data_IF_725448949939
#
_entry.id   IF_725448949939
#
_cell.length_a   1.000
_cell.length_b   1.000
_cell.length_c   1.000
_cell.angle_alpha   90.00
_cell.angle_beta   90.00
_cell.angle_gamma   90.00
#
_symmetry.space_group_name_H-M   'P 1'
#
loop_
_entity.id
_entity.type
_entity.pdbx_description
1 polymer ?
#
# COMPACT_ATOMS: atom_id res chain seq x y z
N UNK A 1 -16.97 17.70 -13.67
CA UNK A 1 -16.26 17.02 -13.06
C UNK A 1 -15.32 17.37 -12.69
N UNK A 2 -14.96 16.74 -11.76
CA UNK A 2 -13.10 16.99 -10.84
C UNK A 2 -12.18 16.64 -11.16
N UNK A 3 -11.44 17.26 -12.20
CA UNK A 3 -9.73 16.64 -12.82
C UNK A 3 -8.80 17.19 -11.41
N UNK A 4 -7.75 16.69 -11.77
CA UNK A 4 -7.00 16.87 -10.78
C UNK A 4 -6.63 18.23 -11.56
N UNK A 5 -6.34 19.91 -10.31
CA UNK A 5 -6.46 20.68 -10.51
C UNK A 5 -4.85 21.62 -11.47
N UNK A 6 -4.15 21.12 -10.97
CA UNK A 6 -2.59 21.38 -11.28
C UNK A 6 -2.08 19.96 -12.33
N UNK A 7 -1.35 20.11 -12.63
CA UNK A 7 -0.35 19.04 -13.47
C UNK A 7 0.33 18.14 -11.95
N UNK A 8 0.54 17.14 -12.06
CA UNK A 8 1.13 16.03 -11.08
C UNK A 8 2.15 15.35 -12.04
N UNK A 9 3.24 15.31 -11.86
CA UNK A 9 4.10 14.45 -12.57
C UNK A 9 5.27 13.17 -11.45
N UNK A 10 5.44 12.59 -11.93
CA UNK A 10 6.24 11.74 -11.57
C UNK A 10 7.44 12.26 -12.06
N UNK A 11 8.27 11.98 -11.03
CA UNK A 11 9.61 12.25 -11.66
C UNK A 11 10.74 11.63 -11.31
N UNK A 12 10.58 10.05 -9.97
CA UNK A 12 11.19 9.04 -10.16
C UNK A 12 10.05 7.83 -9.51
N UNK A 13 10.39 6.99 -9.49
CA UNK A 13 10.03 6.00 -9.04
C UNK A 13 10.70 3.90 -8.76
N UNK A 14 11.14 4.25 -7.66
CA UNK A 14 12.38 3.22 -7.06
C UNK A 14 11.46 2.10 -6.20
N UNK A 15 11.45 0.70 -5.96
CA UNK A 15 11.57 -0.40 -5.26
C UNK A 15 12.48 -1.10 -4.85
N UNK A 16 12.44 -1.61 -3.89
CA UNK A 16 13.91 -2.51 -3.33
C UNK A 16 13.09 -4.02 -4.12
N UNK A 17 14.16 -5.06 -4.01
CA UNK A 17 13.65 -6.49 -4.44
C UNK A 17 12.13 -6.80 -2.86
N UNK A 18 11.98 -7.54 -3.18
CA UNK A 18 10.84 -8.16 -2.14
C UNK A 18 11.78 -9.31 -1.91
N UNK A 19 11.57 -9.56 -0.70
CA UNK A 19 12.12 -10.30 0.47
C UNK A 19 10.86 -11.52 0.90
N UNK A 20 11.35 -12.52 1.23
CA UNK A 20 10.23 -13.93 1.17
C UNK A 20 10.35 -13.65 2.77
N UNK A 21 9.06 -13.71 3.64
CA UNK A 21 8.84 -13.68 4.71
C UNK A 21 10.04 -14.74 5.65
N UNK A 22 11.16 -13.98 6.89
CA UNK A 22 12.05 -14.51 7.19
C UNK A 22 13.40 -14.83 6.29
N UNK A 23 13.63 -14.08 5.03
CA UNK A 23 14.31 -14.35 3.97
C UNK A 23 15.57 -13.11 4.38
N UNK A 24 16.10 -12.88 2.98
CA UNK A 24 17.27 -11.80 3.03
C UNK A 24 16.99 -10.23 3.88
N UNK A 25 15.67 -10.01 4.35
CA UNK A 25 15.37 -8.82 4.04
C UNK A 25 15.05 -8.58 6.06
N UNK A 26 14.89 -9.67 6.27
CA UNK A 26 14.29 -10.13 8.07
C UNK A 26 14.87 -8.92 8.60
N UNK A 27 16.02 -8.55 8.69
CA UNK A 27 16.60 -8.02 9.63
C UNK A 27 16.84 -6.39 9.31
N UNK A 28 15.88 -6.13 8.27
CA UNK A 28 15.73 -4.62 7.79
C UNK A 28 14.44 -3.91 8.53
N UNK A 29 14.37 -2.91 9.07
CA UNK A 29 13.78 -2.65 9.71
C UNK A 29 12.65 -2.09 8.50
N UNK A 30 10.80 -1.97 8.18
CA UNK A 30 9.97 -1.43 7.47
C UNK A 30 10.77 0.05 7.26
N UNK A 31 11.24 1.00 8.17
CA UNK A 31 12.19 2.13 8.04
C UNK A 31 13.33 1.87 6.84
N UNK A 32 13.97 1.32 6.90
CA UNK A 32 15.46 0.93 6.37
C UNK A 32 14.95 0.64 4.87
N UNK A 33 13.92 -0.21 4.68
CA UNK A 33 13.81 -0.65 3.42
C UNK A 33 13.21 0.43 2.88
N UNK A 34 12.29 1.12 3.31
CA UNK A 34 12.15 2.25 3.03
C UNK A 34 13.17 3.57 2.37
N UNK A 35 13.76 3.98 3.41
CA UNK A 35 15.11 4.47 3.06
C UNK A 35 16.11 4.31 2.02
N UNK A 36 16.39 3.17 1.85
CA UNK A 36 17.04 2.53 0.59
C UNK A 36 16.29 2.46 -0.94
N UNK A 37 14.74 2.61 -0.82
CA UNK A 37 13.90 2.68 -1.88
C UNK A 37 14.26 5.02 -1.96
N UNK A 38 13.62 5.12 -1.04
CA UNK A 38 14.19 6.95 -1.15
C UNK A 38 15.35 7.14 -1.82
N UNK A 39 16.46 6.41 -1.34
CA UNK A 39 17.99 6.84 -2.01
C UNK A 39 17.91 6.56 -3.68
N UNK A 40 17.67 5.57 -3.83
CA UNK A 40 17.53 5.33 -5.30
C UNK A 40 16.43 6.30 -5.82
N UNK A 41 15.30 6.45 -5.67
CA UNK A 41 14.52 7.47 -6.22
C UNK A 41 15.43 8.92 -6.36
N UNK A 42 15.73 9.57 -5.02
CA UNK A 42 16.12 10.51 -5.13
C UNK A 42 17.25 10.82 -6.03
N UNK A 43 18.55 9.66 -6.24
CA UNK A 43 19.20 9.30 -6.93
C UNK A 43 18.80 9.48 -8.77
N UNK A 44 17.93 8.56 -8.74
CA UNK A 44 17.20 8.01 -10.43
C UNK A 44 17.16 9.51 -10.66
N UNK A 45 15.75 10.04 -10.24
CA UNK A 45 15.30 11.33 -10.28
C UNK A 45 16.21 12.58 -10.26
N UNK A 46 17.61 12.52 -10.20
CA UNK A 46 18.41 13.90 -9.74
C UNK A 46 17.71 15.27 -9.33
N UNK A 47 16.52 14.11 -7.89
CA UNK A 47 16.08 15.41 -7.25
C UNK A 47 16.77 15.27 -6.01
N UNK A 48 16.90 16.70 -5.42
CA UNK A 48 17.99 17.06 -4.23
C UNK A 48 16.77 17.11 -3.10
N UNK A 49 17.71 15.93 -2.28
CA UNK A 49 16.67 16.44 -1.04
C UNK A 49 15.62 17.55 -0.13
N UNK A 50 16.31 18.44 -0.40
CA UNK A 50 15.88 20.08 -0.33
C UNK A 50 15.13 20.47 -1.21
N UNK A 51 14.63 20.27 -2.23
CA UNK A 51 13.27 20.07 -2.77
C UNK A 51 12.36 19.97 -2.29
N UNK A 52 12.15 18.60 -1.36
CA UNK A 52 11.20 18.19 -0.69
C UNK A 52 10.51 18.42 0.59
N UNK A 53 9.09 19.21 0.03
CA UNK A 53 8.32 20.22 0.69
C UNK A 53 7.64 18.77 1.82
N UNK A 54 7.10 17.75 1.28
CA UNK A 54 6.65 16.46 2.37
C UNK A 54 7.07 15.27 2.24
N UNK A 55 6.68 14.45 2.65
CA UNK A 55 7.47 12.89 3.15
C UNK A 55 5.75 11.90 3.63
N UNK A 56 5.22 11.19 2.73
CA UNK A 56 4.34 10.45 2.78
C UNK A 56 4.57 9.04 3.07
N UNK A 57 4.49 7.88 3.48
CA UNK A 57 4.88 6.88 3.48
C UNK A 57 3.47 5.83 4.02
N UNK A 58 3.29 5.43 3.69
CA UNK A 58 2.62 4.23 3.92
C UNK A 58 2.56 2.59 4.30
N UNK A 59 2.53 2.65 6.02
CA UNK A 59 2.76 1.46 6.20
C UNK A 59 1.58 0.45 7.12
N UNK A 60 1.51 -0.52 6.93
CA UNK A 60 0.00 -1.38 7.74
C UNK A 60 0.62 -1.79 9.34
N UNK A 61 1.67 -2.15 9.06
CA UNK A 61 2.43 -3.27 10.72
C UNK A 61 3.27 -2.15 11.20
N UNK A 62 3.24 -1.83 12.38
CA UNK A 62 3.53 -1.08 12.97
C UNK A 62 5.05 -2.10 13.39
N UNK A 63 6.09 -2.57 12.66
CA UNK A 63 6.94 -3.67 13.12
C UNK A 63 8.17 -3.35 13.35
N UNK A 64 8.54 -2.16 14.06
CA UNK A 64 9.81 -2.29 14.09
C UNK A 64 9.75 -1.20 16.05
N UNK A 65 10.22 -0.76 16.89
CA UNK A 65 10.25 -0.16 17.98
C UNK A 65 10.53 1.34 17.35
N UNK A 66 11.39 2.28 16.21
CA UNK A 66 10.69 3.25 15.69
C UNK A 66 9.48 3.58 14.51
N UNK A 67 8.63 2.63 14.66
CA UNK A 67 7.83 2.45 13.71
C UNK A 67 6.49 3.40 13.58
N UNK A 68 6.64 4.21 14.85
CA UNK A 68 5.37 5.70 15.17
C UNK A 68 6.21 7.08 14.29
N UNK A 69 7.67 6.78 13.98
CA UNK A 69 8.46 7.85 13.60
C UNK A 69 8.65 7.54 12.05
N UNK A 70 8.30 6.22 11.28
CA UNK A 70 8.51 6.14 9.90
C UNK A 70 9.29 7.00 8.67
N UNK A 71 7.82 7.87 8.61
CA UNK A 71 7.89 8.63 7.26
C UNK A 71 9.13 9.39 7.90
N UNK A 72 8.89 10.09 9.06
CA UNK A 72 9.99 11.24 9.82
C UNK A 72 11.35 11.01 9.95
N UNK A 73 11.61 9.71 10.06
CA UNK A 73 13.47 9.40 9.91
C UNK A 73 13.61 8.64 8.37
N UNK A 74 12.99 8.65 7.56
CA UNK A 74 13.29 8.01 6.36
C UNK A 74 13.61 9.58 6.04
N UNK A 75 12.91 10.88 6.02
CA UNK A 75 13.18 12.15 5.90
C UNK A 75 14.47 13.00 5.71
N UNK A 76 14.59 12.82 6.87
CA UNK A 76 16.03 12.81 7.82
C UNK A 76 16.95 12.04 7.30
N UNK A 77 16.92 10.70 7.30
CA UNK A 77 18.16 9.82 6.94
C UNK A 77 18.55 10.01 5.63
N UNK A 78 17.64 10.50 4.66
CA UNK A 78 17.98 10.65 2.69
C UNK A 78 17.99 11.99 2.85
N UNK A 79 18.40 12.87 3.54
CA UNK A 79 18.82 14.16 3.69
C UNK A 79 17.55 15.61 3.14
N UNK A 80 16.45 14.82 3.76
CA UNK A 80 15.10 16.02 3.38
C UNK A 80 15.37 17.12 4.82
N UNK A 81 15.33 18.43 4.46
CA UNK A 81 15.03 19.22 5.68
C UNK A 81 14.45 18.61 7.15
N UNK A 82 14.76 19.45 7.97
CA UNK A 82 14.23 18.98 9.31
C UNK A 82 13.26 19.65 9.78
N UNK A 83 12.82 20.94 8.68
CA UNK A 83 11.46 21.76 8.49
C UNK A 83 10.61 20.85 8.00
N UNK A 84 10.83 20.00 7.08
CA UNK A 84 9.77 19.41 5.97
C UNK A 84 9.39 18.29 6.59
N UNK A 85 8.19 18.14 6.48
CA UNK A 85 6.65 17.51 7.36
C UNK A 85 6.92 16.44 7.26
N UNK A 86 6.27 15.29 7.70
CA UNK A 86 6.32 13.92 7.40
C UNK A 86 5.43 13.21 8.07
N UNK A 87 4.52 12.22 7.33
CA UNK A 87 3.29 11.90 7.58
C UNK A 87 3.54 9.97 7.47
N UNK A 88 3.33 9.39 8.15
CA UNK A 88 2.64 7.78 8.28
C UNK A 88 1.31 7.71 8.19
N UNK A 89 1.20 6.85 6.92
CA UNK A 89 -0.76 6.70 6.68
C UNK A 89 -0.83 5.41 6.73
N UNK A 90 -1.99 4.97 6.91
CA UNK A 90 -2.40 3.62 6.67
C UNK A 90 -3.48 3.57 6.00
N UNK A 91 -3.81 2.52 5.10
CA UNK A 91 -5.01 1.87 4.40
C UNK A 91 -4.98 0.88 3.79
N UNK A 92 -4.48 0.12 4.82
CA UNK A 92 -3.95 -1.25 4.18
C UNK A 92 -3.19 -1.42 3.07
N UNK A 93 -3.44 -2.69 2.51
CA UNK A 93 -2.65 -3.13 1.19
C UNK A 93 -2.76 -1.79 -0.14
N UNK A 94 -3.75 -0.97 0.18
CA UNK A 94 -4.10 0.46 -0.34
C UNK A 94 -2.72 1.55 0.19
N UNK A 95 -1.66 1.54 1.13
CA UNK A 95 -1.61 2.06 1.73
C UNK A 95 -0.08 3.14 0.92
N UNK A 96 0.44 2.14 -0.16
CA UNK A 96 1.28 3.02 -1.51
C UNK A 96 0.94 3.79 -2.12
N UNK A 97 -0.65 3.27 -2.53
CA UNK A 97 -1.19 4.45 -3.33
C UNK A 97 -1.79 5.50 -3.04
N UNK A 98 -2.23 5.11 -1.46
CA UNK A 98 -2.71 6.31 -0.79
C UNK A 98 -1.53 7.60 -0.48
N UNK A 99 -0.21 7.00 -0.21
CA UNK A 99 0.73 8.06 -0.38
C UNK A 99 0.91 9.24 -1.34
N UNK A 100 0.87 8.25 -2.52
CA UNK A 100 0.88 9.38 -3.72
C UNK A 100 -0.82 9.94 -4.13
N UNK A 101 -2.08 9.33 -3.73
CA UNK A 101 -2.88 10.48 -3.37
C UNK A 101 -2.73 11.96 -2.42
N UNK A 102 -2.66 11.02 -1.44
CA UNK A 102 -2.30 12.14 -0.70
C UNK A 102 -1.31 13.72 -0.98
N UNK A 103 -0.05 12.93 -1.63
CA UNK A 103 0.73 13.91 -1.75
C UNK A 103 0.22 14.37 -3.34
N UNK A 104 -0.62 13.68 -4.60
CA UNK A 104 -1.47 14.84 -5.25
C UNK A 104 -2.41 15.68 -4.48
N UNK A 105 -2.96 15.90 -3.16
CA UNK A 105 -3.72 16.33 -2.72
C UNK A 105 -3.16 17.46 -2.35
N UNK A 106 -1.98 17.59 -1.65
CA UNK A 106 -1.18 18.59 -1.22
C UNK A 106 -0.41 19.52 -2.47
N UNK A 107 -0.82 19.10 -3.75
CA UNK A 107 0.26 19.63 -4.59
C UNK A 107 -1.45 19.98 -4.85
N UNK A 108 -2.04 19.81 -5.15
CA UNK A 108 -3.19 20.35 -6.02
C UNK A 108 -4.03 21.59 -5.12
N UNK A 109 -3.78 21.59 -3.58
CA UNK A 109 -4.06 22.57 -3.08
C UNK A 109 -2.91 24.13 -2.38
N UNK A 110 -1.49 23.95 -3.12
CA UNK A 110 -0.04 24.00 -2.98
C UNK A 110 -0.19 24.47 -1.51
N UNK A 111 0.33 23.73 -1.13
CA UNK A 111 0.51 23.16 0.46
C UNK A 111 2.09 22.33 0.57
N UNK A 112 2.26 22.00 -0.95
CA UNK A 112 3.74 21.23 -1.32
C UNK A 112 3.86 21.58 -3.05
N UNK A 113 5.17 21.34 -3.33
CA UNK A 113 5.55 21.85 -4.79
C UNK A 113 6.07 19.98 -5.29
N UNK A 114 6.74 20.04 -4.19
CA UNK A 114 7.29 17.91 -4.48
C UNK A 114 7.67 17.47 -3.25
N UNK A 115 6.55 16.21 -3.60
CA UNK A 115 6.31 15.47 -2.50
C UNK A 115 7.03 14.00 -2.82
N UNK A 116 7.39 13.26 -1.48
CA UNK A 116 8.22 12.09 -1.65
C UNK A 116 7.28 10.88 -0.95
N UNK A 117 6.56 10.44 -2.08
CA UNK A 117 5.83 9.16 -2.00
C UNK A 117 6.13 7.60 -1.56
N UNK A 118 6.19 7.38 -0.50
CA UNK A 118 6.45 6.01 -0.15
C UNK A 118 5.60 5.13 -0.03
N UNK A 119 5.47 3.52 0.22
CA UNK A 119 5.25 2.66 1.23
C UNK A 119 5.93 1.61 1.27
N UNK A 120 5.84 0.44 2.36
CA UNK A 120 6.68 0.35 2.84
C UNK A 120 6.13 -1.12 4.05
N UNK A 121 6.65 -1.99 3.90
CA UNK A 121 5.91 -3.36 5.41
C UNK A 121 7.73 -4.24 4.98
N UNK A 122 7.87 -4.62 6.94
CA UNK A 122 8.68 -5.70 7.01
C UNK A 122 7.63 -6.52 7.80
N UNK A 123 7.03 -7.51 6.64
CA UNK A 123 6.09 -8.72 7.81
C UNK A 123 7.29 -9.90 8.37
N UNK A 124 8.48 -9.79 8.06
CA UNK A 124 9.35 -10.55 9.20
C UNK A 124 9.34 -10.19 10.36
N UNK A 125 9.12 -8.61 10.73
CA UNK A 125 9.35 -7.83 12.10
C UNK A 125 8.14 -7.71 13.03
N UNK A 126 6.83 -8.67 12.27
CA UNK A 126 5.73 -8.61 13.01
C UNK A 126 6.27 -9.12 14.36
N UNK A 127 5.64 -8.28 15.34
CA UNK A 127 6.02 -8.38 16.88
C UNK A 127 4.89 -9.53 17.28
N UNK A 128 5.01 -10.69 18.54
CA UNK A 128 4.16 -11.10 19.05
C UNK A 128 3.51 -9.62 20.43
N UNK A 129 2.28 -9.63 20.63
CA UNK A 129 1.94 -9.07 21.63
C UNK A 129 1.32 -9.64 22.63
N UNK A 130 1.48 -9.22 24.15
CA UNK A 130 1.11 -9.90 24.99
C UNK A 130 0.25 -8.78 25.66
N UNK A 131 -1.54 -8.92 25.71
CA UNK A 131 -2.40 -7.85 25.84
C UNK A 131 -2.96 -8.20 27.13
N UNK A 132 -3.44 -7.21 28.06
CA UNK A 132 -4.13 -7.29 29.32
C UNK A 132 -3.30 -7.48 30.67
N UNK A 133 -2.09 -7.24 30.48
CA UNK A 133 -0.61 -7.07 31.40
C UNK A 133 -0.30 -5.67 32.09
N UNK A 134 -1.11 -4.91 31.54
CA UNK A 134 -0.13 -3.38 31.96
C UNK A 134 -0.37 -3.11 33.84
N UNK A 135 -1.84 -3.50 34.07
CA UNK A 135 -2.26 -3.42 35.37
C UNK A 135 -2.77 -4.68 36.30
N UNK A 136 -1.74 -5.41 36.30
CA UNK A 136 -1.75 -6.52 36.35
C UNK A 136 -2.58 -7.55 35.86
N UNK A 137 -2.85 -9.28 37.12
CA UNK A 137 -3.58 -10.23 35.78
C UNK A 137 -4.68 -10.86 37.44
N UNK A 138 -5.16 -11.67 36.65
CA UNK A 138 -6.17 -12.36 37.70
C UNK A 138 -5.42 -13.52 37.63
N UNK A 139 -5.42 -14.32 38.92
CA UNK A 139 -4.89 -16.02 39.14
C UNK A 139 -5.62 -16.71 37.99
N UNK A 140 -5.13 -17.46 37.42
CA UNK A 140 -6.11 -18.37 36.14
C UNK A 140 -6.50 -17.38 34.78
N UNK A 141 -5.89 -16.53 34.23
CA UNK A 141 -5.98 -15.93 33.23
C UNK A 141 -5.33 -16.74 31.86
N UNK A 142 -6.02 -16.29 30.76
CA UNK A 142 -5.25 -17.11 29.60
C UNK A 142 -4.79 -15.72 28.81
N UNK A 143 -3.38 -15.35 29.55
CA UNK A 143 -2.74 -15.17 28.34
C UNK A 143 -1.66 -15.52 27.35
N UNK A 144 -1.95 -14.36 26.26
CA UNK A 144 -1.15 -15.02 25.08
C UNK A 144 -0.22 -14.13 24.99
N UNK A 145 0.13 -14.56 23.94
CA UNK A 145 1.43 -14.06 22.88
C UNK A 145 0.87 -14.10 21.67
N UNK A 146 -0.08 -12.80 21.43
CA UNK A 146 -0.73 -12.64 19.96
C UNK A 146 0.38 -12.50 18.70
N UNK A 147 0.43 -13.29 18.24
CA UNK A 147 1.15 -12.99 16.33
C UNK A 147 0.58 -11.57 16.04
N UNK A 148 0.53 -10.90 15.69
CA UNK A 148 0.35 -9.47 15.17
C UNK A 148 0.20 -9.71 13.26
N UNK A 149 0.63 -10.41 12.95
CA UNK A 149 0.65 -10.03 11.35
C UNK A 149 -0.48 -11.23 11.48
N UNK A 150 -0.63 -12.77 12.07
CA UNK A 150 -1.60 -13.40 11.83
C UNK A 150 -2.99 -12.53 12.21
N UNK A 151 -2.84 -11.93 13.26
CA UNK A 151 -4.55 -10.99 13.75
C UNK A 151 -4.96 -10.12 12.60
N UNK A 152 -3.49 -9.60 12.23
CA UNK A 152 -3.94 -8.46 11.04
C UNK A 152 -4.57 -8.76 9.90
N UNK A 153 -4.09 -10.01 9.90
CA UNK A 153 -4.99 -10.63 7.85
C UNK A 153 -6.08 -11.12 8.57
N UNK A 154 -6.86 -11.16 9.60
CA UNK A 154 -8.12 -11.08 10.05
C UNK A 154 -9.14 -10.33 10.13
N UNK A 155 -10.54 -9.57 9.53
CA UNK A 155 -11.11 -8.61 10.03
C UNK A 155 -12.01 -9.42 11.31
N UNK A 156 -11.80 -8.30 12.17
CA UNK A 156 -12.36 -8.33 13.12
C UNK A 156 -13.72 -8.39 13.39
N UNK A 157 -14.23 -7.53 12.21
CA UNK A 157 -15.21 -6.74 12.09
C UNK A 157 -16.71 -8.39 11.62
N UNK A 158 -16.15 -8.58 10.81
CA UNK A 158 -16.72 -9.72 10.16
C UNK A 158 -16.37 -11.21 10.66
N UNK A 159 -15.15 -11.09 11.53
CA UNK A 159 -14.47 -12.57 11.69
C UNK A 159 -13.97 -12.96 10.82
N UNK A 160 -13.69 -13.00 9.73
CA UNK A 160 -13.59 -13.47 8.35
C UNK A 160 -11.55 -13.21 8.29
N UNK A 161 -10.85 -14.23 8.12
CA UNK A 161 -9.67 -14.06 7.83
C UNK A 161 -9.28 -13.87 6.07
N UNK A 162 -8.69 -12.71 5.55
CA UNK A 162 -8.62 -12.40 3.92
C UNK A 162 -8.51 -13.81 3.08
N UNK A 163 -8.63 -14.88 3.27
CA UNK A 163 -8.27 -15.98 2.31
C UNK A 163 -9.76 -16.55 2.37
N UNK A 164 -10.06 -16.26 3.53
CA UNK A 164 -12.01 -16.94 3.66
C UNK A 164 -12.83 -15.68 2.57
N UNK A 165 -12.50 -14.67 2.55
CA UNK A 165 -13.22 -13.41 1.64
C UNK A 165 -12.94 -13.98 -0.25
N UNK A 166 -11.49 -14.11 0.02
CA UNK A 166 -11.09 -14.53 -1.45
C UNK A 166 -12.17 -16.13 -1.94
N UNK A 167 -12.18 -17.00 -1.06
CA UNK A 167 -13.48 -18.15 -1.04
C UNK A 167 -15.05 -17.59 -1.59
N UNK A 168 -15.24 -16.73 -0.93
CA UNK A 168 -16.72 -16.17 -1.02
C UNK A 168 -16.22 -15.49 -2.70
N UNK A 169 -15.30 -14.87 -2.97
CA UNK A 169 -15.97 -14.23 -4.03
C UNK A 169 -15.77 -15.50 -5.22
N UNK A 170 -14.55 -16.45 -4.81
CA UNK A 170 -14.57 -17.64 -6.02
C UNK A 170 -16.08 -18.69 -5.85
N UNK A 171 -16.72 -18.54 -5.04
CA UNK A 171 -18.34 -19.13 -5.06
C UNK A 171 -19.24 -18.16 -5.58
N UNK A 172 -18.88 -16.80 -5.39
CA UNK A 172 -19.77 -16.03 -6.04
C UNK A 172 -19.63 -15.55 -7.81
N UNK A 173 -18.42 -16.00 -8.38
CA UNK A 173 -18.29 -15.64 -9.41
C UNK A 173 -17.72 -17.39 -10.34
N UNK A 174 -17.72 -18.06 -9.51
CA UNK A 174 -17.91 -19.62 -9.89
C UNK A 174 -16.28 -19.73 -10.46
N UNK A 175 -15.51 -19.37 -9.59
CA UNK A 175 -14.01 -19.62 -9.91
C UNK A 175 -13.72 -20.65 -9.21
N UNK A 176 -12.76 -21.73 -10.16
CA UNK A 176 -12.95 -22.89 -9.80
C UNK A 176 -11.49 -23.28 -9.42
N UNK A 177 -11.07 -24.29 -8.26
CA UNK A 177 -10.01 -24.60 -8.11
C UNK A 177 -9.06 -24.66 -9.32
N UNK A 178 -8.90 -24.94 -10.21
CA UNK A 178 -8.19 -25.44 -11.37
C UNK A 178 -7.36 -23.43 -12.20
N UNK A 179 -8.81 -23.12 -12.26
CA UNK A 179 -8.27 -21.95 -12.53
C UNK A 179 -7.50 -20.82 -12.14
N UNK A 180 -7.68 -20.58 -10.62
CA UNK A 180 -7.01 -20.02 -9.42
C UNK A 180 -5.08 -20.51 -9.47
N UNK A 181 -5.03 -22.19 -10.02
CA UNK A 181 -3.65 -22.57 -10.25
C UNK A 181 -3.06 -22.18 -11.12
N UNK A 182 -4.05 -22.22 -12.39
CA UNK A 182 -3.94 -21.77 -13.97
C UNK A 182 -3.14 -20.40 -13.89
N UNK A 183 -3.92 -19.63 -13.09
CA UNK A 183 -3.20 -18.00 -13.01
C UNK A 183 -2.47 -18.12 -12.19
N UNK A 184 -2.05 -18.45 -11.18
CA UNK A 184 -1.08 -18.34 -10.21
C UNK A 184 0.34 -19.14 -10.92
N UNK A 185 0.49 -20.03 -12.06
CA UNK A 185 1.33 -20.42 -12.70
C UNK A 185 2.05 -19.26 -13.96
N UNK A 186 0.31 -18.42 -14.29
CA UNK A 186 0.86 -17.36 -15.70
C UNK A 186 1.70 -16.19 -14.26
N UNK A 187 1.41 -16.08 -13.60
CA UNK A 187 1.87 -14.58 -12.53
C UNK A 187 3.53 -15.37 -12.53
N UNK A 188 3.78 -16.70 -12.09
CA UNK A 188 5.14 -16.99 -11.60
C UNK A 188 5.70 -16.83 -13.22
N UNK A 189 5.04 -17.37 -14.30
CA UNK A 189 6.02 -17.46 -16.05
C UNK A 189 6.15 -16.19 -15.81
N UNK A 190 5.37 -15.09 -16.34
CA UNK A 190 5.41 -13.46 -16.76
C UNK A 190 6.30 -13.19 -15.37
N UNK A 191 6.48 -13.33 -14.25
CA UNK A 191 7.65 -12.87 -13.28
C UNK A 191 8.97 -13.31 -13.98
N UNK A 192 8.82 -14.04 -14.28
CA UNK A 192 10.39 -15.25 -14.98
C UNK A 192 11.08 -14.52 -15.85
N UNK A 193 9.94 -14.20 -17.08
CA UNK A 193 9.98 -13.63 -18.01
C UNK A 193 10.36 -12.25 -18.37
N UNK A 194 10.01 -11.57 -17.02
CA UNK A 194 10.29 -9.68 -17.00
C UNK A 194 11.40 -10.22 -16.39
N UNK A 195 11.79 -10.90 -15.33
CA UNK A 195 13.10 -10.76 -14.64
C UNK A 195 13.97 -10.68 -15.79
N UNK A 196 13.92 -12.41 -16.15
CA UNK A 196 15.34 -12.38 -17.12
C UNK A 196 15.02 -11.67 -18.63
N UNK A 197 14.34 -11.27 -18.98
CA UNK A 197 14.39 -10.02 -20.19
C UNK A 197 14.89 -8.37 -19.12
N UNK A 198 15.20 -8.43 -18.37
CA UNK A 198 15.72 -7.34 -17.88
C UNK A 198 14.95 -6.25 -17.43
N UNK A 199 13.13 -6.14 -17.53
CA UNK A 199 12.27 -5.46 -16.90
C UNK A 199 12.07 -4.91 -15.93
N UNK A 200 12.54 -5.54 -14.87
CA UNK A 200 12.75 -4.92 -13.52
C UNK A 200 13.78 -3.95 -13.17
N UNK A 201 14.89 -3.96 -14.29
CA UNK A 201 16.21 -3.47 -13.97
C UNK A 201 16.15 -1.92 -13.52
N UNK A 202 15.54 -1.31 -14.51
CA UNK A 202 15.37 0.57 -13.84
C UNK A 202 13.89 0.94 -13.01
N UNK A 203 13.53 -0.21 -12.74
CA UNK A 203 12.47 0.18 -11.35
C UNK A 203 13.36 -0.45 -9.70
N UNK A 204 14.12 -1.48 -9.93
CA UNK A 204 15.30 -1.75 -8.65
C UNK A 204 15.84 -1.19 -8.28
N UNK A 205 16.21 -1.17 -6.88
CA UNK A 205 17.04 -0.35 -6.12
C UNK A 205 17.40 -1.81 -5.27
N UNK A 206 19.14 -2.33 -5.71
CA UNK A 206 19.58 -3.18 -5.04
C UNK A 206 19.97 -3.12 -3.40
N UNK A 207 19.39 -3.91 -2.60
CA UNK A 207 20.04 -3.83 -1.16
C UNK A 207 21.26 -4.69 -0.70
N UNK A 208 22.59 -4.30 -0.62
CA UNK A 208 23.50 -4.88 0.07
C UNK A 208 22.83 -6.23 1.31
N UNK A 209 22.70 -7.42 1.26
CA UNK A 209 22.53 -8.50 2.58
C UNK A 209 23.49 -9.17 2.93
N UNK A 210 23.30 -9.40 3.88
CA UNK A 210 25.08 -10.47 4.72
C UNK A 210 23.66 -12.15 4.75
N UNK A 211 24.40 -12.47 3.78
CA UNK A 211 24.35 -13.99 3.72
C UNK A 211 25.74 -14.81 4.78
N UNK A 212 25.56 -16.23 4.36
CA UNK A 212 26.41 -17.02 5.17
C UNK A 212 28.01 -17.07 4.24
N UNK A 213 27.82 -16.58 3.64
CA UNK A 213 28.78 -16.38 1.93
C UNK A 213 29.62 -15.36 2.38
N UNK A 214 28.55 -14.16 3.12
CA UNK A 214 29.19 -12.66 3.02
C UNK A 214 28.47 -11.71 2.67
N UNK A 215 28.71 -10.59 2.34
CA UNK A 215 27.70 -9.51 1.93
C UNK A 215 27.76 -10.07 0.21
N UNK A 216 26.21 -9.82 -0.21
CA UNK A 216 25.50 -10.18 -1.46
C UNK A 216 24.97 -8.64 -1.77
N UNK A 217 24.88 -8.09 -3.03
CA UNK A 217 23.73 -8.03 -3.65
C UNK A 217 22.57 -8.32 -3.88
N UNK A 218 21.05 -7.92 -3.26
CA UNK A 218 19.94 -8.46 -3.46
C UNK A 218 19.20 -7.66 -4.59
N UNK A 219 19.59 -7.90 -5.91
CA UNK A 219 18.45 -7.20 -6.81
C UNK A 219 17.45 -8.18 -7.56
N UNK A 220 17.04 -9.27 -6.81
CA UNK A 220 16.16 -10.49 -7.61
C UNK A 220 14.78 -10.27 -6.24
N UNK A 221 13.80 -10.49 -6.59
CA UNK A 221 12.52 -10.76 -5.85
C UNK A 221 12.65 -12.27 -5.17
N UNK A 222 12.78 -12.27 -4.11
CA UNK A 222 13.02 -13.89 -3.41
C UNK A 222 12.15 -14.75 -3.16
N UNK A 223 10.74 -14.28 -3.21
CA UNK A 223 9.36 -15.34 -3.09
C UNK A 223 9.26 -15.67 -4.13
N UNK A 224 9.21 -15.26 -6.28
CA UNK A 224 8.90 -15.97 -6.76
C UNK A 224 9.87 -17.85 -6.97
N UNK A 225 9.27 -18.58 -7.40
CA UNK A 225 9.41 -19.72 -8.18
C UNK A 225 9.17 -20.13 -9.01
N UNK A 226 10.31 -19.57 -10.15
CA UNK A 226 10.50 -19.96 -11.35
C UNK A 226 10.25 -21.19 -11.65
N UNK A 227 10.52 -22.31 -11.06
CA UNK A 227 10.41 -23.82 -11.65
C UNK A 227 9.04 -24.33 -11.33
N UNK A 228 7.93 -23.23 -11.01
CA UNK A 228 6.47 -23.57 -10.63
C UNK A 228 5.80 -24.37 -11.24
N UNK A 229 5.16 -25.82 -11.31
CA UNK A 229 4.75 -26.77 -12.33
C UNK A 229 2.79 -26.45 -11.88
N UNK A 230 2.08 -26.55 -12.93
CA UNK A 230 0.57 -26.76 -12.73
C UNK A 230 0.40 -27.96 -11.55
N UNK A 231 1.10 -29.01 -12.09
CA UNK A 231 1.06 -30.36 -11.26
C UNK A 231 1.61 -30.35 -10.22
N UNK A 232 2.66 -29.23 -9.39
CA UNK A 232 2.84 -28.95 -7.90
C UNK A 232 1.76 -28.09 -7.22
N UNK A 233 1.42 -27.16 -7.96
CA UNK A 233 0.24 -26.02 -7.75
C UNK A 233 -1.05 -27.13 -7.49
N UNK A 234 -1.50 -27.93 -7.92
CA UNK A 234 -2.72 -28.55 -7.71
C UNK A 234 -2.50 -30.16 -6.42
N UNK A 235 -1.10 -30.21 -6.21
CA UNK A 235 -1.30 -31.22 -4.82
C UNK A 235 -1.47 -30.27 -3.77
N UNK A 236 -0.87 -28.97 -3.82
CA UNK A 236 -1.12 -28.11 -2.51
C UNK A 236 -2.72 -28.14 -1.80
N UNK A 237 -2.64 -28.89 -0.45
CA UNK A 237 -4.37 -28.94 -0.06
C UNK A 237 -4.45 -27.17 0.07
N UNK A 238 -6.02 -27.02 0.06
CA UNK A 238 -6.99 -25.53 0.78
C UNK A 238 -6.53 -25.13 1.83
N UNK A 239 -6.11 -24.00 2.19
CA UNK A 239 -5.62 -23.40 3.40
C UNK A 239 -6.57 -23.35 4.30
N UNK A 240 -7.68 -22.26 3.64
CA UNK A 240 -8.79 -21.76 4.90
C UNK A 240 -10.27 -22.30 4.83
N UNK A 241 -10.46 -23.27 3.50
CA UNK A 241 -11.46 -23.99 3.91
C UNK A 241 -11.43 -25.13 3.16
N UNK A 242 -12.22 -26.14 3.87
CA UNK A 242 -12.11 -27.58 3.15
C UNK A 242 -12.97 -27.58 1.64
N UNK A 243 -12.00 -28.48 0.75
CA UNK A 243 -12.65 -28.18 -0.47
C UNK A 243 -12.93 -26.72 -1.25
N UNK A 244 -11.61 -25.63 -0.38
CA UNK A 244 -11.51 -24.31 -0.93
C UNK A 244 -10.90 -24.28 -2.33
N UNK A 245 -10.56 -23.17 -3.06
CA UNK A 245 -9.60 -22.82 -4.04
C UNK A 245 -8.36 -22.37 -3.60
N UNK A 246 -8.38 -21.89 -2.52
CA UNK A 246 -7.06 -21.03 -2.13
C UNK A 246 -6.10 -21.81 -0.93
N UNK A 247 -5.13 -22.11 -2.03
CA UNK A 247 -4.26 -22.27 -1.62
C UNK A 247 -2.89 -21.73 -1.11
N UNK A 248 -1.53 -22.00 -0.55
CA UNK A 248 -0.05 -21.75 0.23
C UNK A 248 0.75 -21.03 -1.98
N UNK A 249 -0.21 -21.95 -3.08
CA UNK A 249 0.87 -21.52 -3.64
C UNK A 249 0.05 -20.87 -5.22
N UNK A 250 -1.26 -20.54 -4.87
CA UNK A 250 -2.10 -19.49 -5.43
C UNK A 250 -2.48 -18.18 -4.89
N UNK A 251 -1.92 -17.77 -3.59
CA UNK A 251 -2.04 -16.46 -2.77
C UNK A 251 -1.00 -16.26 -2.67
N UNK A 252 -0.86 -14.96 -2.38
CA UNK A 252 0.14 -14.18 -2.24
C UNK A 252 0.81 -14.11 -0.84
N UNK A 253 1.85 -14.36 -0.94
CA UNK A 253 3.30 -14.52 0.00
C UNK A 253 3.61 -13.38 1.47
N UNK A 254 3.30 -13.96 2.21
CA UNK A 254 3.81 -12.53 3.22
C UNK A 254 5.25 -12.56 3.07
N UNK A 255 5.71 -11.16 2.76
CA UNK A 255 7.18 -10.91 2.32
C UNK A 255 7.91 -9.29 2.36
N UNK A 256 8.98 -8.92 2.82
CA UNK A 256 8.91 -7.52 2.97
C UNK A 256 10.09 -6.79 2.18
N UNK A 257 9.29 -5.25 2.00
CA UNK A 257 10.03 -4.54 0.85
C UNK A 257 9.28 -3.01 0.84
N UNK A 258 9.87 -2.44 0.12
CA UNK A 258 9.25 -0.87 -0.10
C UNK A 258 9.64 -0.31 -1.61
N UNK A 259 8.96 0.65 -1.87
CA UNK A 259 8.44 1.54 -2.95
C UNK A 259 8.43 2.80 -2.30
N UNK A 260 9.15 3.73 -3.24
CA UNK A 260 9.17 5.52 -3.97
C UNK A 260 8.78 5.84 -4.81
N UNK A 261 7.66 6.77 -5.22
CA UNK A 261 7.45 7.64 -6.01
C UNK A 261 7.84 8.99 -5.74
N UNK A 262 8.37 9.85 -6.06
CA UNK A 262 8.50 11.37 -5.81
C UNK A 262 7.51 11.74 -7.25
N UNK A 263 6.92 12.78 -6.79
CA UNK A 263 5.88 13.73 -7.49
C UNK A 263 5.96 15.32 -7.51
N UNK A 264 5.60 15.90 -8.39
CA UNK A 264 6.23 17.17 -8.50
C UNK A 264 4.98 17.90 -9.10
N UNK A 265 4.57 19.26 -8.83
CA UNK A 265 4.36 20.44 -9.50
C UNK A 265 4.14 20.59 -10.53
N UNK A 266 3.75 21.13 -12.02
CA UNK A 266 3.95 21.43 -13.23
C UNK A 266 5.16 22.90 -13.08
N UNK A 267 5.08 22.96 -12.07
CA UNK A 267 6.03 24.41 -11.65
C UNK A 267 6.96 24.11 -11.47
N UNK A 268 7.28 23.11 -10.48
CA UNK A 268 8.45 22.63 -9.76
C UNK A 268 9.19 21.82 -10.61
N UNK A 269 8.51 21.21 -11.56
CA UNK A 269 9.15 20.39 -12.86
C UNK A 269 9.99 21.11 -13.41
N UNK A 270 8.93 22.68 -14.39
CA UNK A 270 9.91 23.48 -14.75
C UNK A 270 10.99 24.30 -13.85
N UNK A 271 10.81 24.93 -12.75
CA UNK A 271 11.76 25.69 -11.72
C UNK A 271 13.06 24.48 -11.18
N UNK A 272 12.78 23.27 -11.32
CA UNK A 272 13.91 21.95 -10.67
C UNK A 272 14.18 21.82 -12.06
N UNK A 273 13.83 21.48 -13.42
CA UNK A 273 14.16 20.83 -14.62
C UNK A 273 14.34 19.59 -14.17
N UNK A 274 13.21 19.20 -13.67
CA UNK A 274 12.97 17.62 -13.54
C UNK A 274 12.89 16.62 -15.09
N UNK A 275 12.96 15.49 -14.64
CA UNK A 275 12.31 14.86 -16.18
C UNK A 275 11.11 14.04 -15.51
N UNK A 276 10.10 14.53 -16.29
CA UNK A 276 8.84 13.77 -16.02
C UNK A 276 8.83 12.62 -16.42
N UNK A 277 8.40 11.12 -15.62
CA UNK A 277 8.52 9.83 -16.13
C UNK A 277 7.00 9.49 -16.76
N UNK A 278 5.86 10.02 -15.68
CA UNK A 278 4.49 9.91 -16.19
C UNK A 278 3.61 11.45 -15.84
N UNK A 279 2.37 11.39 -15.73
CA UNK A 279 1.46 12.51 -15.05
C UNK A 279 0.09 11.69 -14.51
N UNK A 280 0.18 12.09 -13.01
CA UNK A 280 -1.00 11.64 -12.39
C UNK A 280 -2.45 12.14 -13.16
N UNK A 281 -4.00 11.53 -14.01
CA UNK A 281 -4.29 11.64 -14.83
C UNK A 281 -5.94 11.81 -13.42
N UNK A 282 -6.10 10.94 -12.71
CA UNK A 282 -6.95 10.77 -11.44
C UNK A 282 -6.75 10.06 -10.60
N UNK A 283 -7.15 9.78 -9.85
CA UNK A 283 -7.11 8.58 -8.65
C UNK A 283 -8.86 8.27 -8.69
N UNK A 284 -9.26 7.26 -7.37
CA UNK A 284 -10.32 6.97 -6.68
C UNK A 284 -10.32 6.14 -5.79
N UNK A 285 -11.02 6.07 -4.57
CA UNK A 285 -11.08 5.08 -3.29
C UNK A 285 -12.52 4.44 -3.09
N UNK A 286 -12.81 3.70 -2.96
CA UNK A 286 -14.18 2.98 -2.79
C UNK A 286 -13.90 2.05 -1.79
N UNK A 287 -15.24 2.15 -0.73
CA UNK A 287 -15.59 1.40 -0.07
C UNK A 287 -16.73 -0.03 -0.78
N UNK A 288 -16.24 -1.04 -0.18
CA UNK A 288 -17.28 -2.34 -0.19
C UNK A 288 -17.44 -3.51 0.84
N UNK A 289 -18.17 -4.13 0.40
CA UNK A 289 -18.54 -5.26 1.80
C UNK A 289 -16.86 -5.63 2.27
N UNK A 290 -17.09 -6.02 3.78
CA UNK A 290 -15.76 -6.25 4.28
C UNK A 290 -15.75 -8.04 3.63
N UNK A 291 -16.77 -8.99 3.62
CA UNK A 291 -16.57 -10.11 3.44
C UNK A 291 -16.21 -10.62 2.21
N UNK A 292 -16.29 -9.88 1.34
CA UNK A 292 -15.68 -9.78 -0.22
C UNK A 292 -15.06 -8.95 -0.76
N UNK A 293 -14.19 -8.25 0.61
CA UNK A 293 -13.35 -7.14 0.42
C UNK A 293 -12.16 -6.85 -1.30
N UNK A 294 -12.09 -7.83 -1.71
CA UNK A 294 -11.12 -8.11 -3.06
C UNK A 294 -12.29 -7.83 -4.64
N UNK A 295 -13.04 -7.32 -4.70
CA UNK A 295 -13.72 -6.65 -5.14
C UNK A 295 -13.58 -5.36 -5.48
N UNK A 296 -13.16 -4.43 -4.30
CA UNK A 296 -12.69 -3.45 -4.24
C UNK A 296 -11.81 -2.63 -5.16
N UNK A 297 -11.51 -3.12 -6.58
CA UNK A 297 -10.96 -2.64 -7.72
C UNK A 297 -12.14 -2.28 -8.49
N UNK A 298 -13.15 -3.29 -8.62
CA UNK A 298 -13.94 -2.87 -9.68
C UNK A 298 -14.61 -1.65 -9.59
N UNK A 299 -15.21 -1.19 -8.20
CA UNK A 299 -15.89 0.24 -7.64
C UNK A 299 -14.39 1.35 -7.68
N UNK A 300 -13.39 0.93 -7.61
CA UNK A 300 -12.26 1.75 -7.54
C UNK A 300 -11.92 2.20 -9.25
N UNK A 301 -11.78 1.61 -10.11
CA UNK A 301 -10.86 1.52 -11.62
C UNK A 301 -12.23 1.88 -12.00
N UNK A 302 -13.49 1.52 -11.94
CA UNK A 302 -14.64 2.44 -12.66
C UNK A 302 -14.70 3.65 -12.47
N UNK A 303 -15.18 4.07 -10.82
CA UNK A 303 -14.98 5.78 -10.22
C UNK A 303 -13.47 6.37 -10.86
N UNK A 304 -12.48 5.84 -10.75
CA UNK A 304 -11.42 6.67 -11.41
C UNK A 304 -11.60 6.93 -12.75
N UNK A 305 -11.85 6.29 -13.97
CA UNK A 305 -12.20 6.00 -15.27
C UNK A 305 -13.22 7.02 -15.33
N UNK A 306 -14.10 6.90 -14.88
CA UNK A 306 -15.16 7.91 -14.71
C UNK A 306 -14.82 9.21 -14.87
N UNK A 307 -13.97 9.65 -13.14
CA UNK A 307 -13.76 11.16 -12.90
C UNK A 307 -12.78 11.57 -14.06
N UNK A 308 -11.95 10.63 -14.32
CA UNK A 308 -10.75 10.85 -15.74
C UNK A 308 -11.16 11.37 -16.94
N UNK A 309 -12.70 10.54 -17.12
CA UNK A 309 -13.21 11.06 -18.48
C UNK A 309 -12.49 9.91 -19.65
N UNK A 310 -12.61 8.55 -18.94
CA UNK A 310 -11.81 7.81 -19.83
C UNK A 310 -12.61 6.05 -19.38
N UNK A 311 -12.20 5.17 -20.72
CA UNK A 311 -13.06 4.27 -20.54
C UNK A 311 -12.18 2.55 -19.94
N UNK A 312 -12.18 1.61 -20.13
CA UNK A 312 -11.25 0.45 -20.07
C UNK A 312 -10.73 0.48 -20.69
N UNK A 313 -10.71 0.40 -22.45
CA UNK A 313 -10.47 0.32 -23.58
C UNK A 313 -9.33 1.34 -23.53
N UNK A 314 -9.45 2.34 -23.14
CA UNK A 314 -8.55 3.33 -23.04
C UNK A 314 -7.03 3.39 -22.37
N UNK A 315 -7.21 2.45 -21.70
CA UNK A 315 -5.96 1.80 -20.78
C UNK A 315 -5.22 0.66 -21.82
N UNK A 316 -3.79 0.93 -21.68
CA UNK A 316 -3.05 -0.03 -22.08
C UNK A 316 -2.65 -1.08 -21.35
N UNK A 317 -2.43 -0.49 -20.48
CA UNK A 317 -2.06 -1.34 -19.25
C UNK A 317 -3.00 -1.46 -17.73
N UNK A 318 -2.84 -2.61 -17.50
CA UNK A 318 -3.93 -2.69 -15.86
C UNK A 318 -3.17 -3.58 -14.68
N UNK A 319 -2.84 -2.96 -13.71
CA UNK A 319 -1.82 -3.70 -12.60
C UNK A 319 -3.47 -4.02 -11.57
N UNK A 320 -3.74 -5.36 -11.47
CA UNK A 320 -4.47 -5.66 -9.93
C UNK A 320 -3.83 -6.47 -9.50
N UNK A 321 -3.25 -5.99 -7.97
CA UNK A 321 -2.60 -6.48 -7.03
C UNK A 321 -3.27 -7.99 -6.49
N UNK A 322 -2.35 -9.26 -6.73
CA UNK A 322 -2.69 -10.08 -6.77
C UNK A 322 -2.65 -10.98 -5.36
N UNK A 323 -3.52 -10.22 -4.50
CA UNK A 323 -3.35 -10.66 -3.27
C UNK A 323 -4.46 -12.56 -3.00
N UNK A 324 -4.94 -12.93 -3.94
CA UNK A 324 -5.36 -14.33 -3.83
C UNK A 324 -5.44 -14.20 -5.48
N UNK A 325 -5.39 -15.56 -6.49
CA UNK A 325 -5.74 -15.73 -7.45
C UNK A 325 -7.80 -15.64 -8.16
N UNK A 326 -8.31 -16.03 -6.83
CA UNK A 326 -9.62 -16.22 -6.98
C UNK A 326 -10.15 -14.29 -6.38
N UNK A 327 -9.57 -14.12 -5.88
CA UNK A 327 -9.93 -12.52 -5.76
C UNK A 327 -9.38 -11.53 -7.11
N UNK A 328 -8.27 -11.95 -7.76
CA UNK A 328 -7.92 -11.08 -9.22
C UNK A 328 -9.03 -11.40 -10.10
N UNK A 329 -9.73 -13.07 -10.40
CA UNK A 329 -10.29 -13.76 -11.49
C UNK A 329 -11.73 -12.89 -11.00
N UNK A 330 -12.34 -12.67 -9.92
CA UNK A 330 -13.48 -12.20 -9.74
C UNK A 330 -13.25 -10.41 -10.48
N UNK A 331 -11.85 -9.90 -9.87
CA UNK A 331 -12.03 -8.44 -10.82
C UNK A 331 -11.92 -8.46 -12.32
N UNK A 332 -11.10 -9.78 -12.83
CA UNK A 332 -11.05 -9.35 -14.14
C UNK A 332 -12.14 -9.96 -14.99
N UNK A 333 -12.53 -11.05 -14.05
CA UNK A 333 -14.23 -11.04 -14.97
C UNK A 333 -15.36 -10.28 -14.54
N UNK A 334 -15.32 -9.10 -13.63
CA UNK A 334 -16.13 -8.06 -13.53
C UNK A 334 -16.33 -6.88 -14.47
N UNK A 335 -14.89 -6.82 -14.68
CA UNK A 335 -14.51 -5.43 -14.88
C UNK A 335 -14.30 -6.12 -16.95
N UNK A 336 -14.39 -7.40 -17.07
CA UNK A 336 -13.66 -7.94 -18.42
C UNK A 336 -12.68 -7.28 -18.67
N UNK A 337 -11.28 -7.54 -17.95
CA UNK A 337 -10.20 -7.23 -18.31
C UNK A 337 -9.59 -8.05 -19.35
N UNK A 338 -8.85 -7.50 -20.11
CA UNK A 338 -7.64 -7.91 -21.14
C UNK A 338 -6.60 -8.74 -20.17
N UNK A 339 -6.61 -10.12 -20.42
CA UNK A 339 -5.14 -10.23 -19.72
C UNK A 339 -3.98 -10.20 -20.31
N UNK A 340 -4.33 -10.07 -21.85
CA UNK A 340 -2.94 -9.60 -22.16
C UNK A 340 -2.36 -8.17 -21.68
N UNK A 341 -3.25 -7.47 -21.03
CA UNK A 341 -2.77 -5.98 -21.14
C UNK A 341 -2.68 -5.98 -19.47
N UNK A 342 -3.21 -7.01 -18.34
CA UNK A 342 -3.25 -6.92 -17.03
C UNK A 342 -2.12 -7.70 -16.36
N UNK A 343 -1.52 -7.49 -15.51
CA UNK A 343 -0.46 -7.76 -14.51
C UNK A 343 0.29 -8.66 -15.87
N UNK A 344 0.78 -7.84 -16.60
CA UNK A 344 1.75 -8.61 -17.55
C UNK A 344 3.11 -9.19 -17.47
N UNK A 345 3.78 -8.48 -16.21
CA UNK A 345 4.79 -9.05 -15.82
C UNK A 345 5.04 -9.81 -14.58
N UNK A 346 3.92 -10.28 -14.37
CA UNK A 346 3.36 -11.10 -12.97
C UNK A 346 3.00 -10.06 -12.22
N UNK A 347 2.83 -10.82 -10.82
CA UNK A 347 2.64 -9.87 -9.43
C UNK A 347 2.40 -10.56 -7.96
N UNK A 348 1.90 -10.29 -7.50
CA UNK A 348 2.10 -10.73 -6.10
C UNK A 348 2.26 -12.42 -5.71
N UNK A 349 1.69 -12.93 -6.40
CA UNK A 349 1.38 -14.03 -5.97
C UNK A 349 2.96 -14.93 -6.35
N UNK A 350 3.62 -14.44 -7.68
CA UNK A 350 4.84 -14.95 -7.75
C UNK A 350 6.03 -13.64 -6.70
N UNK A 351 5.30 -12.58 -6.81
CA UNK A 351 7.09 -11.48 -6.07
C UNK A 351 6.51 -10.95 -4.43
N UNK A 352 5.31 -11.62 -3.78
CA UNK A 352 5.04 -11.76 -2.63
C UNK A 352 4.09 -10.51 -2.60
N UNK A 353 3.60 -10.15 -1.21
CA UNK A 353 2.86 -8.89 -1.12
C UNK A 353 3.05 -8.24 0.68
N UNK A 354 3.91 -7.61 0.48
CA UNK A 354 4.47 -6.53 1.87
C UNK A 354 3.41 -5.84 1.18
N UNK A 355 1.90 -5.24 2.42
CA UNK A 355 1.16 -4.83 2.51
C UNK A 355 1.27 -3.33 1.99
N UNK A 356 2.19 -2.49 2.71
CA UNK A 356 2.23 -0.76 2.20
C UNK A 356 2.79 -0.62 1.21
N UNK A 357 3.64 -1.65 0.98
CA UNK A 357 4.77 -1.44 -0.06
C UNK A 357 3.88 -1.87 -1.57
N UNK A 358 3.31 -2.61 -1.36
CA UNK A 358 2.98 -2.79 -2.87
C UNK A 358 1.91 -2.14 -3.76
N UNK A 359 1.94 -1.27 -3.26
CA UNK A 359 0.64 -0.34 -3.71
C UNK A 359 1.97 1.04 -4.82
N UNK A 360 2.90 1.30 -4.06
CA UNK A 360 4.45 2.09 -4.39
C UNK A 360 5.00 1.36 -5.78
N UNK A 361 4.98 -0.04 -5.47
CA UNK A 361 5.72 -1.03 -5.95
C UNK A 361 5.06 -0.96 -7.81
N UNK A 362 3.74 -1.51 -7.61
CA UNK A 362 2.72 -0.94 -8.75
C UNK A 362 2.77 -0.03 -9.40
N UNK A 363 2.45 1.15 -8.83
CA UNK A 363 2.58 2.47 -9.45
C UNK A 363 4.35 2.03 -10.26
N UNK A 364 5.59 2.45 -9.67
CA UNK A 364 6.58 2.55 -9.70
C UNK A 364 6.71 1.19 -11.23
N UNK A 365 6.64 -0.21 -11.39
CA UNK A 365 6.01 -0.83 -12.37
C UNK A 365 5.63 -0.09 -13.40
N UNK A 366 4.24 0.32 -13.51
CA UNK A 366 3.50 1.12 -14.41
C UNK A 366 4.13 2.27 -15.32
N UNK A 367 4.56 2.50 -14.22
CA UNK A 367 5.64 3.89 -15.12
C UNK A 367 6.85 3.47 -15.42
N UNK A 368 7.63 2.77 -15.36
CA UNK A 368 8.65 1.86 -16.36
C UNK A 368 8.01 0.89 -17.49
N UNK A 369 7.24 0.15 -17.10
CA UNK A 369 6.73 -0.48 -18.19
C UNK A 369 6.11 0.13 -19.82
N UNK A 370 5.05 0.82 -18.70
CA UNK A 370 4.77 2.15 -19.87
C UNK A 370 5.61 2.57 -20.92
N UNK A 371 6.72 3.04 -19.99
CA UNK A 371 8.19 4.12 -20.84
C UNK A 371 8.36 3.03 -21.92
N UNK A 372 8.74 1.66 -20.94
CA UNK A 372 9.76 0.68 -22.11
C UNK A 372 8.62 0.49 -23.45
N UNK A 373 7.46 0.60 -23.32
CA UNK A 373 6.02 0.52 -24.21
C UNK A 373 6.32 1.39 -25.42
N UNK A 374 6.36 2.70 -24.46
CA UNK A 374 6.45 3.78 -25.59
C UNK A 374 7.80 3.86 -26.51
N UNK A 375 9.25 3.54 -25.63
CA UNK A 375 10.59 3.71 -26.53
C UNK A 375 10.55 2.33 -27.65
N UNK A 376 9.96 1.03 -27.50
CA UNK A 376 9.99 0.03 -28.71
C UNK A 376 8.88 0.57 -29.45
N UNK A 377 7.71 1.46 -29.46
CA UNK A 377 6.47 1.79 -30.21
C UNK A 377 7.26 2.84 -30.98
N UNK A 378 8.14 3.63 -30.87
CA UNK A 378 8.51 4.83 -31.24
C UNK A 378 9.65 4.18 -32.14
N UNK A 379 10.04 3.23 -31.85
CA UNK A 379 11.49 2.29 -32.35
C UNK A 379 10.42 1.48 -34.05
N UNK A 380 9.70 1.04 -33.59
CA UNK A 380 8.53 0.22 -34.62
C UNK A 380 7.45 1.38 -35.39
N UNK A 381 7.70 2.60 -35.46
CA UNK A 381 6.88 3.60 -36.08
C UNK A 381 5.58 4.27 -35.79
N UNK A 382 5.00 3.50 -34.09
CA UNK A 382 3.37 3.68 -33.93
C UNK A 382 3.80 4.44 -33.01
N UNK A 383 3.50 5.99 -32.95
CA UNK A 383 3.47 7.15 -32.34
C UNK A 383 2.31 7.46 -31.85
N UNK A 384 2.24 6.46 -30.87
CA UNK A 384 0.77 6.85 -29.97
C UNK A 384 1.51 7.83 -28.83
N UNK A 385 1.24 8.90 -28.85
CA UNK A 385 1.81 10.00 -27.94
C UNK A 385 0.31 9.50 -27.06
N UNK A 386 0.93 9.50 -25.63
CA UNK A 386 0.01 9.54 -24.60
C UNK A 386 -0.84 8.27 -24.20
N UNK A 387 -0.16 6.86 -24.09
CA UNK A 387 -0.23 5.84 -23.52
C UNK A 387 -0.50 6.12 -21.74
N UNK A 388 -1.72 4.94 -21.60
CA UNK A 388 -1.93 5.09 -20.34
C UNK A 388 -1.70 4.13 -19.24
N UNK A 389 -2.12 3.58 -18.41
CA UNK A 389 -2.20 2.81 -17.24
C UNK A 389 -3.01 2.79 -16.19
N UNK A 390 -3.60 2.00 -15.48
CA UNK A 390 -4.70 2.15 -14.40
C UNK A 390 -3.91 1.03 -13.46
N UNK A 391 -3.45 1.74 -12.67
CA UNK A 391 -2.92 0.99 -11.12
C UNK A 391 -4.21 1.00 -9.82
N UNK A 392 -4.21 -0.34 -9.19
CA UNK A 392 -5.22 -0.04 -7.88
C UNK A 392 -4.93 -1.77 -6.89
N UNK A 393 -4.86 -1.22 -5.81
CA UNK A 393 -4.88 -2.10 -4.80
C UNK A 393 -6.45 -1.88 -4.30
N UNK A 394 -6.38 -2.86 -3.38
CA UNK A 394 -7.43 -3.02 -2.46
C UNK A 394 -7.09 -1.94 -1.68
N UNK A 395 -8.36 -1.03 -0.92
CA UNK A 395 -8.02 -0.74 0.69
C UNK A 395 -9.18 -1.10 1.05
N UNK A 396 -9.86 -2.22 2.49
CA UNK A 396 -11.05 -2.17 3.13
C UNK A 396 -10.44 -1.38 4.69
N UNK A 397 -11.44 -0.34 5.06
CA UNK A 397 -12.37 -0.53 5.79
C UNK A 397 -13.33 0.66 5.77
N UNK A 398 -14.49 0.62 5.64
CA UNK A 398 -15.31 1.30 5.94
C UNK A 398 -16.72 0.71 6.99
N UNK A 399 -16.50 1.55 7.61
CA UNK A 399 -18.44 1.38 8.71
C UNK A 399 -18.72 3.32 9.00
N UNK A 400 -19.03 3.11 7.53
CA UNK A 400 -20.62 4.10 7.44
C UNK A 400 -21.88 3.66 8.38
N UNK A 401 -21.99 3.49 9.10
CA UNK A 401 -23.60 3.09 9.24
C UNK A 401 -24.08 4.78 8.72
N UNK A 402 -24.84 4.43 8.06
CA UNK A 402 -25.85 5.46 7.91
C UNK A 402 -26.09 5.79 8.93
N UNK A 403 -26.34 7.16 9.85
CA UNK A 403 -26.62 7.63 10.61
C UNK A 403 -28.58 7.49 11.08
N UNK A 404 -29.18 7.02 11.76
CA UNK A 404 -30.87 6.36 11.27
C UNK A 404 -31.16 8.20 11.62
N UNK A 405 -31.87 8.64 10.47
CA UNK A 405 -32.16 9.95 10.12
C UNK A 405 -33.32 10.28 11.90
N UNK A 406 -32.24 11.16 12.57
CA UNK A 406 -32.96 11.49 13.76
C UNK A 406 -33.54 12.27 13.76
N UNK A 407 -35.10 12.06 14.16
CA UNK A 407 -36.22 13.27 14.21
C UNK A 407 -35.10 14.01 15.10
N UNK A 408 -35.18 15.65 14.72
CA UNK A 408 -34.71 16.32 15.17
C UNK A 408 -36.14 17.38 16.41
N UNK A 409 -35.23 17.17 17.52
CA UNK A 409 -35.82 17.49 18.62
C UNK A 409 -35.31 19.86 18.19
N UNK A 410 -36.65 19.96 18.43
CA UNK A 410 -36.64 21.34 18.58
C UNK A 410 -35.63 22.67 19.30
N UNK A 411 -35.42 23.54 18.00
CA UNK A 411 -34.47 24.38 18.12
C UNK A 411 -35.04 25.47 19.80
N UNK A 412 -33.83 25.44 20.54
CA UNK A 412 -33.65 26.27 21.96
C UNK A 412 -32.93 27.46 21.08
N UNK A 413 -33.65 28.69 20.74
CA UNK A 413 -33.64 30.39 20.25
C UNK A 413 -32.26 30.72 21.25
N UNK A 414 -31.19 31.37 21.14
CA UNK A 414 -30.18 32.13 21.46
C UNK A 414 -31.04 33.07 22.25
N UNK A 415 -30.35 33.31 23.53
CA UNK A 415 -30.60 34.85 23.97
C UNK A 415 -29.60 34.50 25.36
N UNK A 416 -28.40 35.97 25.00
CA UNK A 416 -27.82 36.49 25.68
C UNK A 416 -27.33 36.26 27.29
N UNK A 417 -25.78 36.93 27.18
CA UNK A 417 -25.20 36.02 28.35
C UNK A 417 -25.60 38.01 29.34
N UNK A 418 -26.07 36.99 30.48
CA UNK A 418 -26.33 38.21 31.83
C UNK A 418 -25.63 36.97 32.92
N UNK A 419 -24.40 37.43 33.36
CA UNK A 419 -24.18 37.29 34.86
C UNK A 419 -25.08 36.28 36.01
N UNK A 420 -24.17 35.31 36.93
CA UNK A 420 -24.93 34.87 37.89
C UNK A 420 -24.38 36.31 38.82
N UNK A 421 -25.73 36.05 40.06
CA UNK A 421 -25.75 36.95 41.20
C UNK A 421 -26.44 35.62 42.10
N UNK A 422 -25.92 35.52 43.52
CA UNK A 422 -26.55 34.39 44.58
C UNK A 422 -26.28 33.20 45.00
N UNK A 423 -26.23 32.94 46.38
CA UNK A 423 -24.91 32.31 46.79
C UNK A 423 -25.79 31.52 47.67
N UNK A 424 -24.46 29.96 47.86
CA UNK A 424 -24.82 29.32 49.03
C UNK A 424 -24.76 28.12 48.68
N UNK A 425 -23.85 26.93 48.33
CA UNK A 425 -23.97 26.46 49.77
C UNK A 425 -22.03 25.78 49.36
N UNK A 426 -21.43 26.66 50.57
CA UNK A 426 -20.76 26.20 51.21
C UNK A 426 -20.71 24.99 51.62
N UNK A 427 -19.45 24.01 50.89
CA UNK A 427 -18.90 23.09 51.83
C UNK A 427 -17.71 21.92 51.16
N UNK A 428 -17.13 22.03 51.19
CA UNK A 428 -15.68 20.36 50.67
C UNK A 428 -15.40 20.94 49.31
N UNK A 429 -14.57 22.44 49.02
CA UNK A 429 -13.10 22.45 48.47
C UNK A 429 -12.10 22.66 49.54
N UNK A 430 -11.84 21.65 50.10
CA UNK A 430 -10.56 22.07 51.12
C UNK A 430 -9.97 20.80 50.62
N UNK A 431 -8.87 20.52 49.40
CA UNK A 431 -7.51 19.90 49.89
C UNK A 431 -6.80 19.33 48.45
N UNK A 432 -6.46 20.17 47.60
CA UNK A 432 -5.57 20.28 47.12
C UNK A 432 -4.61 21.03 46.74
N UNK A 433 -3.93 21.66 47.38
CA UNK A 433 -2.61 22.07 47.54
C UNK A 433 -1.74 22.34 48.34
N UNK A 434 -0.51 21.20 47.97
CA UNK A 434 0.83 21.17 48.75
C UNK A 434 1.08 20.17 48.46
N UNK A 435 2.46 19.84 47.87
CA UNK A 435 3.91 19.39 48.46
C UNK A 435 4.79 19.03 47.05
N UNK A 436 5.17 19.84 46.64
CA UNK A 436 6.82 19.96 46.35
C UNK A 436 7.28 21.04 46.52
N UNK A 437 8.64 20.64 47.45
CA UNK A 437 10.01 21.40 48.36
C UNK A 437 10.52 20.27 49.51
N UNK A 438 11.18 19.42 49.37
CA UNK A 438 12.14 18.82 50.40
C UNK A 438 12.50 19.00 51.20
N UNK A 439 13.34 17.62 52.10
CA UNK A 439 14.37 17.40 52.75
C UNK A 439 14.65 16.43 53.53
N UNK A 440 15.57 15.52 53.09
CA UNK A 440 16.01 14.28 53.62
C UNK A 440 16.83 13.31 53.16
#
# INVERSE_FOLDING_TARGET
MRKVSSGVFIVAAKRTPFGAYGGLLKDFTATDLTEFAARGALAAGKVPPETIDSVIVGNVMQSSSDAAYLARHVGLRVGVPKETPALTLNRLCGSGFQSVVSGCQEICVKAAEVVLCGGTESMSQAPYCARNIRFGTKLGADLKLEDTLWAGLTDQHVKLPMGITAENLASQHNISREDCDKYALQSQQRWKAANDAGYFNTEMEPIEVKTRKGKQTMQVDEHARPQTTLEQLNKLPPVFKKEGTVTAGNASGVSDGAGVVIIASEDAVKKHNFTPLARVVGYFASGCDPSIMGIGPVAAITGALKRAGLSLKDMDMVEVNEAFASQYLAVERSLGLDPSKTNMNGGAIALGHPLGASGSRITAHLVHELRYSLEIGAEVGNTALGRRALAVARASQSSLRAWPESTAPATPTLTSWARPSDPGTREQLQNCHALHGTLG
#
